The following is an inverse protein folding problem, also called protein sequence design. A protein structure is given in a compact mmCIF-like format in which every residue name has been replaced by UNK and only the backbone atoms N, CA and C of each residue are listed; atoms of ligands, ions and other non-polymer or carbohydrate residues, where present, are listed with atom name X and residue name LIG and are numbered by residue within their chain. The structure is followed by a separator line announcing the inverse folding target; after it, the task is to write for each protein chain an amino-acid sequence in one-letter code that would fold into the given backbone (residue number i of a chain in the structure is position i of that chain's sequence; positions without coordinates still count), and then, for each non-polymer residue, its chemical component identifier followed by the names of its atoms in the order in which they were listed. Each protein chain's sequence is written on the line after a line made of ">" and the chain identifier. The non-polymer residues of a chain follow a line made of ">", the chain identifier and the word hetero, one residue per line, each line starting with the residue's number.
data_IF_458523987825
#
_entry.id   IF_458523987825
#
_cell.length_a   1.000
_cell.length_b   1.000
_cell.length_c   1.000
_cell.angle_alpha   90.00
_cell.angle_beta   90.00
_cell.angle_gamma   90.00
#
_symmetry.space_group_name_H-M   'P 1'
#
loop_
_entity.id
_entity.type
_entity.pdbx_description
1 polymer ?
#
# COMPACT_ATOMS: atom_id res chain seq x y z
N UNK A 1 29.21 2.59 2.87
CA UNK A 1 28.63 1.32 2.53
C UNK A 1 26.89 1.32 2.58
N UNK A 2 26.90 2.24 4.21
CA UNK A 2 25.50 2.41 4.44
C UNK A 2 24.60 3.31 3.82
N UNK A 3 25.29 4.37 3.00
CA UNK A 3 24.22 4.74 2.18
C UNK A 3 23.77 4.70 1.02
N UNK A 4 24.31 3.60 0.74
CA UNK A 4 24.14 3.09 -0.89
C UNK A 4 22.84 2.06 -0.85
N UNK A 5 23.06 1.29 0.36
CA UNK A 5 21.35 0.56 0.63
C UNK A 5 20.53 1.66 0.83
N UNK A 6 20.54 2.53 1.37
CA UNK A 6 19.81 3.60 1.63
C UNK A 6 18.55 4.06 0.77
N UNK A 7 19.78 4.55 -0.12
CA UNK A 7 19.54 5.18 -1.56
C UNK A 7 19.02 3.82 -2.32
N UNK A 8 19.36 2.77 -2.60
CA UNK A 8 18.66 2.11 -3.78
C UNK A 8 17.61 1.52 -2.90
N UNK A 9 17.06 1.37 -1.63
CA UNK A 9 15.86 1.09 -1.16
C UNK A 9 14.69 1.93 -1.26
N UNK A 10 15.39 3.29 -1.41
CA UNK A 10 14.44 4.39 -1.85
C UNK A 10 13.87 4.59 -2.99
N UNK A 11 14.82 4.42 -3.67
CA UNK A 11 14.44 3.90 -5.23
C UNK A 11 13.40 3.17 -5.70
N UNK A 12 13.61 2.16 -5.18
CA UNK A 12 13.02 1.13 -5.28
C UNK A 12 11.61 1.21 -5.06
N UNK A 13 11.33 2.00 -4.12
CA UNK A 13 10.24 2.07 -3.24
C UNK A 13 9.04 3.45 -4.21
N UNK A 14 9.91 4.37 -4.68
CA UNK A 14 9.38 5.32 -5.54
C UNK A 14 8.87 4.64 -6.63
N UNK A 15 9.44 4.21 -7.65
CA UNK A 15 9.39 3.27 -8.67
C UNK A 15 7.95 2.08 -8.44
N UNK A 16 7.76 1.33 -7.10
CA UNK A 16 6.88 0.34 -6.62
C UNK A 16 5.53 1.86 -6.61
N UNK A 17 5.96 2.83 -5.64
CA UNK A 17 4.99 3.55 -5.89
C UNK A 17 3.74 4.04 -6.98
N UNK A 18 4.88 4.48 -8.09
CA UNK A 18 4.73 4.35 -9.55
C UNK A 18 3.37 3.30 -10.16
N UNK A 19 3.86 2.62 -9.39
CA UNK A 19 3.39 1.28 -10.58
C UNK A 19 2.24 1.09 -9.83
N UNK A 20 2.05 0.70 -8.59
CA UNK A 20 1.02 0.02 -7.81
C UNK A 20 -0.06 0.93 -7.68
N UNK A 21 -0.61 1.75 -8.41
CA UNK A 21 -1.67 2.78 -8.91
C UNK A 21 -2.50 2.05 -9.85
N UNK A 22 -1.84 1.56 -10.71
CA UNK A 22 -1.91 0.49 -12.12
C UNK A 22 -2.39 -0.90 -11.83
N UNK A 23 -1.51 -1.33 -11.03
CA UNK A 23 -1.63 -2.72 -10.22
C UNK A 23 -3.63 -3.06 -9.86
N UNK A 24 -3.88 -1.78 -8.99
CA UNK A 24 -5.05 -1.59 -8.62
C UNK A 24 -6.38 -1.82 -9.39
N UNK A 25 -5.66 -1.07 -10.47
CA UNK A 25 -7.31 -0.52 -11.16
C UNK A 25 -6.84 -2.21 -12.15
N UNK A 26 -5.59 -2.90 -12.86
CA UNK A 26 -6.17 -4.26 -13.53
C UNK A 26 -6.33 -5.11 -12.57
N UNK A 27 -6.09 -5.55 -11.30
CA UNK A 27 -5.72 -6.84 -10.57
C UNK A 27 -7.23 -6.17 -9.58
N UNK A 28 -7.58 -4.95 -8.98
CA UNK A 28 -8.41 -4.71 -7.69
C UNK A 28 -7.04 -4.56 -6.35
N UNK A 29 -7.47 -3.74 -5.62
CA UNK A 29 -6.97 -3.43 -4.22
C UNK A 29 -6.62 -4.74 -3.53
N UNK A 30 -7.25 -5.81 -3.36
CA UNK A 30 -7.35 -6.47 -2.16
C UNK A 30 -6.01 -7.81 -2.94
N UNK A 31 -5.98 -8.39 -4.20
CA UNK A 31 -5.03 -9.08 -4.74
C UNK A 31 -3.67 -7.97 -5.24
N UNK A 32 -3.39 -6.43 -5.17
CA UNK A 32 -2.65 -5.26 -5.15
C UNK A 32 -2.20 -5.55 -3.46
N UNK A 33 -2.76 -5.70 -2.29
CA UNK A 33 -2.39 -5.38 -1.01
C UNK A 33 -1.80 -7.33 -0.78
N UNK A 34 -2.50 -8.07 -1.24
CA UNK A 34 -1.87 -9.68 -1.31
C UNK A 34 -0.44 -9.81 -1.94
N UNK A 35 -0.43 -9.17 -3.14
CA UNK A 35 0.99 -9.19 -4.00
C UNK A 35 2.14 -8.32 -2.88
N UNK A 36 1.62 -7.21 -2.97
CA UNK A 36 2.59 -6.31 -1.83
C UNK A 36 3.26 -7.24 -0.58
N UNK A 37 2.70 -8.10 0.27
CA UNK A 37 2.70 -8.49 0.98
C UNK A 37 3.26 -9.71 0.96
N UNK A 38 3.21 -10.22 -0.37
CA UNK A 38 3.89 -12.10 -0.73
C UNK A 38 5.46 -11.49 -1.03
N UNK A 39 6.01 -10.07 -1.94
CA UNK A 39 6.88 -9.76 -1.74
C UNK A 39 7.78 -9.16 -0.99
N UNK A 40 6.80 -8.40 0.39
CA UNK A 40 7.36 -7.98 1.72
C UNK A 40 8.47 -8.97 2.07
N UNK A 41 9.48 -8.64 2.67
CA UNK A 41 10.42 -9.75 3.21
C UNK A 41 10.21 -9.58 4.72
N UNK A 42 10.10 -10.62 5.64
CA UNK A 42 9.52 -10.67 7.14
C UNK A 42 11.47 -10.21 8.22
N UNK A 43 12.16 -10.43 7.20
CA UNK A 43 13.64 -10.94 7.69
C UNK A 43 14.24 -9.56 7.27
N UNK A 44 13.86 -9.00 6.46
CA UNK A 44 14.91 -7.61 5.76
C UNK A 44 13.59 -6.39 5.53
N UNK A 45 13.82 -5.43 6.09
CA UNK A 45 12.87 -4.15 5.55
C UNK A 45 12.97 -4.36 4.12
N UNK A 46 11.77 -4.22 3.43
CA UNK A 46 11.95 -3.86 1.60
C UNK A 46 10.84 -2.90 1.16
N UNK A 47 11.27 -2.26 0.02
CA UNK A 47 10.11 -1.65 -0.33
C UNK A 47 8.79 -1.96 -0.51
N UNK A 48 8.41 -3.18 -0.84
CA UNK A 48 7.21 -3.64 -1.13
C UNK A 48 6.39 -3.95 0.97
N UNK A 49 7.06 -4.35 1.82
CA UNK A 49 6.54 -4.31 2.81
C UNK A 49 6.35 -2.92 3.62
N UNK A 50 7.24 -1.98 3.72
CA UNK A 50 7.16 -0.37 3.91
C UNK A 50 6.07 0.16 3.07
N UNK A 51 5.55 -0.12 2.05
CA UNK A 51 4.68 0.78 0.89
C UNK A 51 3.48 -0.35 1.79
N UNK A 52 3.66 -1.11 1.96
CA UNK A 52 2.10 -1.76 2.32
C UNK A 52 1.86 -1.23 3.95
N UNK A 53 2.63 -1.33 4.74
CA UNK A 53 2.35 -0.35 5.98
C UNK A 53 2.22 0.97 5.53
N UNK A 54 2.96 1.73 4.87
CA UNK A 54 2.36 2.93 4.79
C UNK A 54 0.70 3.16 3.82
N UNK A 55 0.13 2.34 2.99
CA UNK A 55 -1.15 2.25 2.77
C UNK A 55 -1.79 1.56 4.11
N UNK A 56 -1.14 0.30 5.14
CA UNK A 56 -2.58 0.09 5.81
C UNK A 56 -2.93 0.86 6.93
N UNK A 57 -1.54 2.05 7.09
CA UNK A 57 -1.76 2.92 8.03
C UNK A 57 -2.88 4.12 7.58
N UNK A 58 -2.91 4.40 6.70
CA UNK A 58 -3.36 5.37 5.93
C UNK A 58 -4.83 5.06 6.12
N UNK A 59 -5.15 3.80 5.24
CA UNK A 59 -6.27 3.18 5.45
C UNK A 59 -7.44 3.52 6.83
N UNK A 60 -6.79 3.49 8.17
CA UNK A 60 -7.16 4.00 9.35
C UNK A 60 -7.00 5.13 9.31
N UNK A 61 -6.24 5.77 8.88
CA UNK A 61 -6.27 7.09 9.24
C UNK A 61 -7.46 7.70 8.15
N UNK A 62 -7.80 7.85 7.61
CA UNK A 62 -8.66 7.85 6.32
C UNK A 62 -10.15 7.41 6.82
N UNK A 63 -10.31 6.64 7.68
CA UNK A 63 -11.20 6.22 8.48
C UNK A 63 -12.05 5.18 7.68
N UNK A 64 -11.31 4.37 6.75
CA UNK A 64 -11.95 3.40 6.20
C UNK A 64 -11.66 1.93 6.92
N UNK A 65 -10.86 1.88 7.52
CA UNK A 65 -11.00 0.51 7.89
C UNK A 65 -10.42 0.66 9.68
N UNK A 66 -11.00 -0.20 10.67
CA UNK A 66 -10.72 0.15 11.67
C UNK A 66 -9.32 -0.01 12.31
N UNK A 67 -8.66 -1.23 11.64
CA UNK A 67 -7.40 -1.73 12.20
C UNK A 67 -6.61 -1.93 10.85
N UNK A 68 -5.15 -1.81 11.10
CA UNK A 68 -4.06 -1.73 10.27
C UNK A 68 -3.39 -3.05 9.66
N UNK A 69 -3.46 -4.01 10.83
CA UNK A 69 -3.42 -5.20 10.46
C UNK A 69 -3.63 -5.88 9.02
N UNK A 70 -2.64 -6.56 8.22
CA UNK A 70 -2.82 -6.69 6.81
C UNK A 70 -4.11 -7.92 6.93
N UNK A 71 -4.30 -8.75 7.86
CA UNK A 71 -5.58 -10.08 8.18
C UNK A 71 -6.56 -9.12 8.21
N UNK A 72 -6.81 -8.75 9.08
CA UNK A 72 -7.78 -7.68 9.38
C UNK A 72 -8.38 -6.57 8.07
N UNK A 73 -7.72 -6.17 7.25
CA UNK A 73 -7.76 -5.05 6.15
C UNK A 73 -8.49 -6.01 4.97
N UNK A 74 -8.13 -7.07 4.97
CA UNK A 74 -8.10 -8.48 4.33
C UNK A 74 -9.84 -9.15 4.09
N UNK A 75 -9.97 -9.24 5.44
CA UNK A 75 -11.30 -9.82 6.33
C UNK A 75 -12.31 -8.59 6.12
N UNK A 76 -12.08 -7.14 6.25
CA UNK A 76 -13.06 -6.11 5.86
C UNK A 76 -12.82 -6.06 4.17
N UNK A 77 -12.11 -6.24 3.58
CA UNK A 77 -12.58 -6.47 2.47
C UNK A 77 -13.43 -7.33 1.83
N UNK A 78 -13.31 -8.54 2.50
CA UNK A 78 -14.34 -10.28 1.80
C UNK A 78 -15.43 -9.73 2.32
N UNK A 79 -15.74 -8.78 3.90
CA UNK A 79 -16.84 -9.05 4.71
C UNK A 79 -17.82 -8.82 3.83
N UNK A 80 -19.19 -9.42 3.93
CA UNK A 80 -20.38 -9.40 3.74
C UNK A 80 -20.89 -7.85 4.10
N UNK A 81 -20.64 -7.66 5.02
CA UNK A 81 -21.38 -6.34 5.66
C UNK A 81 -20.06 -5.00 4.44
N UNK A 82 -19.32 -5.15 4.41
CA UNK A 82 -18.36 -3.87 3.58
C UNK A 82 -19.26 -3.95 2.23
N UNK A 83 -19.66 -2.71 2.04
CA UNK A 83 -20.60 -2.62 1.16
C UNK A 83 -19.82 -1.99 -0.17
N UNK A 84 -19.97 -2.25 -1.25
CA UNK A 84 -19.55 -1.80 -3.05
C UNK A 84 -19.06 0.14 -2.77
N UNK A 85 -19.61 0.92 -1.78
CA UNK A 85 -19.06 1.89 -1.29
C UNK A 85 -18.28 2.04 -0.97
N UNK A 86 -18.37 1.32 0.22
CA UNK A 86 -17.07 1.32 0.97
C UNK A 86 -15.32 0.75 0.23
N UNK A 87 -16.03 -0.09 -0.27
CA UNK A 87 -14.72 -0.90 -0.78
C UNK A 87 -14.15 0.27 -2.09
N UNK A 88 -15.41 0.71 -2.99
CA UNK A 88 -14.62 1.67 -4.32
C UNK A 88 -14.02 2.84 -3.10
N UNK A 89 -14.03 3.45 -2.09
CA UNK A 89 -13.85 4.49 -1.15
C UNK A 89 -12.30 4.01 -0.97
N UNK A 90 -12.29 2.61 -0.27
CA UNK A 90 -10.87 2.43 -0.06
C UNK A 90 -9.60 2.04 -0.95
N UNK A 91 -10.29 2.18 -2.48
CA UNK A 91 -9.70 1.80 -3.75
C UNK A 91 -8.81 3.94 -3.51
N UNK A 92 -10.36 3.97 -3.92
CA UNK A 92 -9.92 5.73 -4.08
C UNK A 92 -8.99 6.48 -2.82
N UNK A 93 -9.16 5.88 -1.74
CA UNK A 93 -8.33 6.56 -0.50
C UNK A 93 -6.46 5.82 -0.78
N UNK A 94 -6.63 4.08 -1.08
CA UNK A 94 -5.06 3.98 -1.62
C UNK A 94 -4.75 4.35 -2.94
N UNK A 95 -5.14 4.89 -3.84
CA UNK A 95 -4.72 5.52 -5.11
C UNK A 95 -4.45 7.06 -4.09
N UNK A 96 -5.05 7.66 -3.96
CA UNK A 96 -4.92 9.01 -3.13
C UNK A 96 -3.47 9.38 -2.92
N UNK A 97 -3.24 8.34 -1.70
CA UNK A 97 -1.86 7.96 -0.36
C UNK A 97 -0.62 7.59 -2.01
N UNK A 98 -1.10 6.88 -2.53
CA UNK A 98 0.09 6.79 -3.32
C UNK A 98 0.57 7.24 -4.24
N UNK A 99 -0.81 8.52 -4.76
CA UNK A 99 -0.03 9.74 -5.55
C UNK A 99 0.64 10.34 -4.62
N UNK A 100 0.38 10.56 -3.48
CA UNK A 100 1.46 11.82 -2.80
C UNK A 100 2.30 11.50 -1.90
N UNK A 101 2.41 10.13 -1.80
CA UNK A 101 3.80 8.94 -1.50
C UNK A 101 4.55 9.47 -3.16
N UNK A 102 3.75 9.49 -4.13
CA UNK A 102 5.21 9.70 -5.16
C UNK A 102 5.86 10.76 -5.14
N UNK A 103 4.75 11.83 -4.83
CA UNK A 103 5.27 13.03 -5.17
C UNK A 103 6.17 13.85 -4.05
N UNK A 104 5.96 13.12 -2.88
CA UNK A 104 6.65 13.27 -1.45
C UNK A 104 8.44 12.93 -2.16
N UNK A 105 8.31 11.60 -2.61
CA UNK A 105 9.10 10.64 -2.86
C UNK A 105 10.07 11.34 -4.28
N UNK A 106 9.23 12.33 -4.86
CA UNK A 106 9.49 12.77 -6.52
C UNK A 106 10.42 14.34 -5.74
N UNK A 107 10.54 14.76 -4.43
CA UNK A 107 10.66 16.11 -4.23
C UNK A 107 11.76 16.25 -3.42
N UNK A 108 11.95 15.12 -2.79
CA UNK A 108 13.30 14.32 -2.13
C UNK A 108 14.64 14.34 -2.25
#
# INVERSE_FOLDING_TARGET
>A
HVNQVDVGLRDKYRNLAKSVPALIMSNGLMQTLAFLKGKGSDRNRNEHGELLRHVLEWLVEANVTPKKEFESVMEWCSAKETTTIEYQRATEETQAILRWIRQLADTV
#
